data_IF_934529552908
#
_entry.id   IF_934529552908
#
_cell.length_a   1.000
_cell.length_b   1.000
_cell.length_c   1.000
_cell.angle_alpha   90.00
_cell.angle_beta   90.00
_cell.angle_gamma   90.00
#
_symmetry.space_group_name_H-M   'P 1'
#
loop_
_entity.id
_entity.type
_entity.pdbx_description
1 polymer ?
#
# COMPACT_ATOMS: atom_id res chain seq x y z
N UNK A 1 8.14 -2.13 1.68
CA UNK A 1 6.38 -1.48 2.11
C UNK A 1 6.76 -0.05 2.39
N UNK A 2 5.68 0.52 0.79
CA UNK A 2 5.76 2.01 0.50
C UNK A 2 4.41 2.26 1.37
N UNK A 3 5.29 3.63 2.00
CA UNK A 3 4.20 4.42 2.63
C UNK A 3 2.96 5.37 1.55
N UNK A 4 1.88 5.11 2.26
CA UNK A 4 0.46 5.99 1.89
C UNK A 4 0.85 6.77 0.71
N UNK A 5 1.84 7.61 0.43
CA UNK A 5 2.07 8.12 -0.67
C UNK A 5 2.39 7.68 -1.60
N UNK A 6 2.84 6.57 -1.83
CA UNK A 6 3.45 5.71 -2.68
C UNK A 6 2.26 4.80 -3.13
N UNK A 7 1.78 4.30 -2.41
CA UNK A 7 0.26 3.66 -2.42
C UNK A 7 -0.78 4.63 -3.49
N UNK A 8 -1.09 5.83 -3.18
CA UNK A 8 -1.65 6.91 -3.47
C UNK A 8 -1.51 6.95 -5.04
N UNK A 9 0.42 7.51 -5.17
CA UNK A 9 0.73 7.67 -6.17
C UNK A 9 0.24 6.54 -7.48
N UNK A 10 1.02 4.88 -6.80
CA UNK A 10 0.39 3.73 -7.78
C UNK A 10 -1.37 3.76 -8.19
N UNK A 11 -2.25 3.90 -7.13
CA UNK A 11 -3.48 4.66 -7.34
C UNK A 11 -4.50 5.42 -8.31
N UNK A 12 -3.64 6.89 -8.21
CA UNK A 12 -3.95 8.09 -9.24
C UNK A 12 -3.33 7.38 -10.64
N UNK A 13 -1.97 7.02 -10.75
CA UNK A 13 -1.67 6.22 -12.09
C UNK A 13 -3.04 5.12 -12.48
N UNK A 14 -3.69 4.26 -12.01
CA UNK A 14 -3.76 3.51 -12.12
C UNK A 14 -5.18 3.86 -12.58
N UNK A 15 -5.89 4.41 -11.71
CA UNK A 15 -7.38 5.72 -12.19
C UNK A 15 -6.79 6.64 -13.29
N UNK A 16 -5.97 7.07 -14.00
CA UNK A 16 -5.70 7.59 -15.10
C UNK A 16 -5.95 6.87 -16.04
N UNK A 17 -5.09 5.47 -16.55
CA UNK A 17 -5.05 4.68 -17.28
C UNK A 17 -6.31 3.86 -17.11
N UNK A 18 -7.16 3.60 -16.48
CA UNK A 18 -8.49 2.98 -16.39
C UNK A 18 -9.47 3.67 -15.78
N UNK A 19 -10.12 4.52 -16.59
CA UNK A 19 -11.19 5.88 -16.46
C UNK A 19 -12.41 4.76 -16.04
N UNK A 20 -12.60 4.06 -17.04
CA UNK A 20 -14.06 3.50 -16.81
C UNK A 20 -13.91 2.11 -15.73
N UNK A 21 -13.14 2.27 -15.31
CA UNK A 21 -13.03 0.67 -13.76
C UNK A 21 -12.85 1.28 -12.74
N UNK A 22 -12.94 2.80 -12.38
CA UNK A 22 -12.58 3.61 -11.44
C UNK A 22 -13.94 4.14 -11.10
N UNK A 23 -15.03 4.17 -10.68
CA UNK A 23 -16.04 5.01 -11.12
C UNK A 23 -16.29 6.09 -9.56
N UNK A 24 -15.99 6.01 -8.52
CA UNK A 24 -16.08 6.30 -7.40
C UNK A 24 -14.15 6.84 -6.94
N UNK A 25 -13.71 7.51 -6.69
CA UNK A 25 -12.03 8.10 -6.65
C UNK A 25 -11.97 7.67 -5.15
N UNK A 26 -12.94 8.19 -4.51
CA UNK A 26 -12.82 8.20 -2.92
C UNK A 26 -12.34 6.73 -2.54
N UNK A 27 -13.77 6.52 -2.86
CA UNK A 27 -13.98 4.65 -2.39
C UNK A 27 -12.56 3.94 -2.60
N UNK A 28 -12.09 4.03 -3.86
CA UNK A 28 -11.13 3.80 -4.14
C UNK A 28 -9.50 3.76 -3.68
N UNK A 29 -9.08 5.60 -3.46
CA UNK A 29 -8.58 5.52 -2.59
C UNK A 29 -8.62 5.32 -1.12
N UNK A 30 -9.25 5.44 -0.35
CA UNK A 30 -9.81 4.77 0.72
C UNK A 30 -9.65 3.01 1.18
N UNK A 31 -9.75 2.20 0.10
CA UNK A 31 -9.39 1.20 -0.36
C UNK A 31 -7.88 0.63 -0.08
N UNK A 32 -7.36 1.78 -1.30
CA UNK A 32 -5.75 1.80 -1.03
C UNK A 32 -5.17 2.20 0.28
N UNK A 33 -5.51 2.77 1.07
CA UNK A 33 -4.68 2.70 2.54
C UNK A 33 -5.54 2.07 3.62
N UNK A 34 -6.16 1.60 3.32
CA UNK A 34 -7.25 1.10 4.46
C UNK A 34 -6.20 -0.47 4.83
N UNK A 35 -5.44 -0.95 4.12
CA UNK A 35 -4.43 -2.19 5.17
C UNK A 35 -3.98 -1.43 5.91
N UNK A 36 -3.35 -0.46 5.58
CA UNK A 36 -1.97 0.58 6.38
C UNK A 36 -2.98 1.13 7.23
N UNK A 37 -3.79 1.97 7.12
CA UNK A 37 -4.82 2.56 7.99
C UNK A 37 -5.55 1.87 9.27
N UNK A 38 -5.96 0.85 8.80
CA UNK A 38 -7.24 0.26 9.75
C UNK A 38 -5.80 -0.59 11.00
N UNK A 39 -4.64 -0.98 10.53
CA UNK A 39 -3.84 -1.10 11.54
C UNK A 39 -2.99 -0.46 12.37
N UNK A 40 -2.93 0.66 12.00
CA UNK A 40 -2.01 1.28 12.19
C UNK A 40 -3.35 2.65 13.46
N UNK A 41 -4.19 2.31 13.04
CA UNK A 41 -5.44 3.42 13.99
C UNK A 41 -5.94 2.07 14.69
N UNK A 42 -5.89 1.48 14.84
CA UNK A 42 -6.76 -0.15 15.45
C UNK A 42 -6.30 -1.11 15.94
N UNK A 43 -5.09 -1.01 16.94
CA UNK A 43 -4.23 -1.62 18.02
C UNK A 43 -4.63 -3.26 18.19
N UNK A 44 -6.15 -3.59 17.87
CA UNK A 44 -5.99 -4.79 18.11
C UNK A 44 -6.26 -5.65 16.96
N UNK A 45 -6.17 -5.25 15.97
CA UNK A 45 -5.62 -5.73 14.77
C UNK A 45 -4.19 -5.90 14.26
N UNK A 46 -3.93 -6.70 13.57
CA UNK A 46 -2.32 -7.03 13.34
C UNK A 46 -2.31 -6.59 11.92
N UNK A 47 -1.25 -6.29 11.47
CA UNK A 47 -0.75 -5.92 9.79
C UNK A 47 -1.12 -7.39 9.17
N UNK A 48 -1.18 -8.44 9.71
CA UNK A 48 -0.82 -9.70 8.96
C UNK A 48 -2.46 -10.03 8.93
N UNK A 49 -3.31 -9.38 9.05
CA UNK A 49 -5.04 -9.56 9.32
C UNK A 49 -5.28 -8.67 7.75
N UNK A 50 -4.81 -7.36 8.12
CA UNK A 50 -5.29 -6.51 7.23
C UNK A 50 -4.72 -6.33 5.85
N UNK A 51 -3.30 -7.57 5.84
CA UNK A 51 -2.42 -7.79 4.55
C UNK A 51 -2.95 -9.27 3.99
N UNK A 52 -3.59 -9.78 4.66
CA UNK A 52 -3.90 -10.95 4.37
C UNK A 52 -2.69 -11.90 4.62
N UNK A 53 -1.96 -11.70 5.09
CA UNK A 53 -0.50 -12.60 4.48
C UNK A 53 0.16 -12.96 6.08
N UNK A 54 1.50 -13.18 6.06
CA UNK A 54 2.24 -12.86 6.92
C UNK A 54 3.66 -11.92 6.69
N UNK A 55 3.76 -11.09 7.88
CA UNK A 55 4.92 -10.46 7.96
C UNK A 55 6.12 -10.46 9.00
N UNK A 56 6.97 -10.85 8.60
CA UNK A 56 8.14 -11.31 9.17
C UNK A 56 8.52 -9.84 9.27
N UNK A 57 10.03 -9.63 10.28
CA UNK A 57 11.21 -9.06 10.11
C UNK A 57 11.54 -8.37 8.92
N UNK A 58 11.14 -6.83 8.86
CA UNK A 58 11.27 -6.30 7.82
C UNK A 58 12.64 -5.78 7.47
N UNK A 59 13.57 -6.28 7.84
CA UNK A 59 15.04 -6.46 7.47
C UNK A 59 15.06 -7.51 6.94
N UNK A 60 14.51 -8.53 6.70
CA UNK A 60 14.53 -9.72 6.33
C UNK A 60 12.83 -9.51 4.62
N UNK A 61 13.23 -9.95 3.29
CA UNK A 61 12.42 -10.16 2.43
C UNK A 61 11.99 -11.60 2.66
N UNK A 62 11.05 -11.41 3.97
CA UNK A 62 9.88 -12.62 4.40
C UNK A 62 8.67 -12.89 4.42
N UNK A 63 8.49 -11.70 3.98
CA UNK A 63 6.80 -11.37 3.87
C UNK A 63 6.36 -12.45 2.59
N UNK A 64 4.63 -12.81 3.21
CA UNK A 64 4.02 -13.00 2.17
C UNK A 64 2.53 -12.86 2.69
N UNK A 65 1.83 -12.82 0.78
CA UNK A 65 1.06 -12.15 0.82
C UNK A 65 -0.16 -13.42 -0.07
N UNK A 66 -1.15 -13.76 0.90
CA UNK A 66 -1.91 -14.77 0.52
C UNK A 66 -3.10 -14.19 -0.80
N UNK A 67 -2.98 -14.05 -1.63
CA UNK A 67 -3.77 -13.91 -2.54
C UNK A 67 -5.05 -14.50 -2.60
N UNK A 68 -5.56 -16.03 -2.98
CA UNK A 68 -6.37 -16.90 -3.00
C UNK A 68 -6.92 -16.51 -1.17
N UNK A 69 -6.86 -16.17 -0.16
CA UNK A 69 -7.55 -16.14 0.99
C UNK A 69 -8.07 -14.34 0.93
N UNK A 70 -7.58 -13.59 -0.01
CA UNK A 70 -8.22 -11.79 -0.03
C UNK A 70 -9.66 -12.44 -0.79
N UNK A 71 -9.37 -13.39 -2.19
CA UNK A 71 -10.45 -13.53 -3.05
C UNK A 71 -11.53 -14.13 -2.74
N UNK A 72 -11.18 -15.09 -1.53
CA UNK A 72 -12.12 -15.97 -0.83
C UNK A 72 -13.26 -15.27 0.17
N UNK A 73 -12.47 -14.19 0.56
CA UNK A 73 -13.60 -13.38 1.82
C UNK A 73 -14.70 -13.43 0.98
N UNK A 74 -15.88 -13.93 2.06
CA UNK A 74 -17.06 -13.47 1.29
C UNK A 74 -17.21 -11.54 1.30
N UNK A 75 -16.73 -11.00 2.06
CA UNK A 75 -16.92 -9.26 2.40
C UNK A 75 -16.53 -8.70 1.07
N UNK A 76 -15.15 -9.26 0.43
CA UNK A 76 -14.17 -8.80 -0.78
C UNK A 76 -15.33 -9.10 -1.99
N UNK A 77 -15.45 -7.82 -2.36
CA UNK A 77 -16.28 -7.81 -3.85
C UNK A 77 -15.43 -6.70 -4.60
N UNK A 78 -14.43 -7.41 -5.90
CA UNK A 78 -14.08 -6.63 -6.64
C UNK A 78 -14.70 -5.80 -7.05
N UNK A 79 -16.34 -5.71 -7.66
CA UNK A 79 -16.52 -4.50 -8.47
C UNK A 79 -16.99 -3.09 -7.37
N UNK A 80 -16.77 -3.45 -6.31
CA UNK A 80 -16.25 -2.38 -5.48
C UNK A 80 -15.45 -1.51 -5.64
N UNK A 81 -15.34 -0.42 -5.57
CA UNK A 81 -13.60 0.58 -5.82
C UNK A 81 -13.32 0.62 -4.55
N UNK A 82 -13.57 0.13 -3.36
CA UNK A 82 -13.18 -0.24 -2.18
C UNK A 82 -12.10 -1.23 -2.25
N UNK A 83 -12.86 -2.40 -2.50
CA UNK A 83 -11.99 -3.77 -2.91
C UNK A 83 -11.09 -3.61 -3.70
N UNK A 84 -11.06 -2.80 -5.13
CA UNK A 84 -10.35 -2.49 -5.80
C UNK A 84 -8.78 -2.12 -5.34
N UNK A 85 -9.27 -1.20 -4.65
CA UNK A 85 -8.24 -0.06 -4.33
C UNK A 85 -7.22 -0.79 -3.44
N UNK A 86 -8.01 -1.86 -2.24
CA UNK A 86 -7.45 -2.65 -1.12
C UNK A 86 -6.40 -4.04 -1.69
N UNK A 87 -7.21 -4.60 -3.12
CA UNK A 87 -6.51 -5.38 -3.79
C UNK A 87 -4.91 -4.62 -4.72
N UNK A 88 -5.40 -3.25 -5.03
CA UNK A 88 -4.23 -3.21 -5.69
C UNK A 88 -2.81 -2.54 -4.57
N UNK A 89 -3.57 -2.15 -3.14
CA UNK A 89 -2.52 -1.95 -2.25
C UNK A 89 -1.41 -3.54 -2.34
N UNK A 90 -2.58 -4.45 -1.77
CA UNK A 90 -1.40 -5.96 -1.60
C UNK A 90 -0.95 -5.90 -2.82
N UNK A 91 -1.43 -5.99 -4.04
CA UNK A 91 -0.22 -5.93 -5.09
C UNK A 91 0.80 -5.28 -4.78
N UNK A 92 0.64 -4.24 -4.91
CA UNK A 92 2.13 -2.77 -4.98
C UNK A 92 2.73 -3.55 -3.31
N UNK A 93 2.64 -3.62 -2.58
CA UNK A 93 3.15 -4.72 -1.20
C UNK A 93 4.02 -5.85 -1.65
N UNK A 94 3.32 -6.45 -2.06
CA UNK A 94 3.78 -7.85 -2.86
C UNK A 94 5.02 -7.45 -4.23
N UNK A 95 4.70 -6.52 -5.01
CA UNK A 95 5.85 -6.21 -5.92
C UNK A 95 6.93 -5.36 -5.23
N UNK A 96 6.70 -4.62 -4.59
CA UNK A 96 7.85 -3.50 -3.84
C UNK A 96 8.67 -4.55 -2.71
N UNK A 97 8.09 -5.63 -1.86
CA UNK A 97 8.87 -6.65 -1.35
C UNK A 97 9.65 -7.45 -1.94
N UNK A 98 9.24 -7.78 -3.29
CA UNK A 98 9.55 -8.77 -4.14
C UNK A 98 11.13 -8.01 -4.83
N UNK A 99 10.83 -7.14 -5.82
CA UNK A 99 11.30 -6.95 -6.63
C UNK A 99 12.36 -5.62 -6.34
N UNK A 100 12.16 -4.88 -5.25
CA UNK A 100 12.82 -3.48 -4.76
C UNK A 100 13.54 -3.72 -3.67
N UNK A 101 13.23 -4.72 -3.17
CA UNK A 101 14.12 -5.21 -1.42
C UNK A 101 15.24 -5.75 -2.18
N UNK A 102 16.54 -5.16 -2.00
CA UNK A 102 17.66 -5.52 -1.93
C UNK A 102 18.64 -5.19 -0.65
N UNK A 103 20.09 -5.58 -0.74
CA UNK A 103 20.97 -5.20 0.38
C UNK A 103 21.05 -4.15 0.51
N UNK A 104 20.43 -3.14 -0.18
CA UNK A 104 21.29 -1.79 -0.53
C UNK A 104 20.02 -1.00 0.56
N UNK A 105 18.02 -1.79 0.31
CA UNK A 105 17.43 -1.41 0.92
C UNK A 105 17.25 -1.61 2.79
N UNK A 106 17.85 -2.98 2.42
CA UNK A 106 17.97 -3.14 3.73
C UNK A 106 18.92 -2.45 4.98
N UNK A 107 20.09 -2.39 4.47
CA UNK A 107 21.19 -1.35 4.71
C UNK A 107 20.50 -0.50 5.41
N UNK A 108 19.58 0.52 4.49
CA UNK A 108 19.21 1.71 4.54
C UNK A 108 18.14 1.96 5.85
N UNK A 109 17.43 0.77 5.85
CA UNK A 109 16.41 0.55 7.06
C UNK A 109 17.10 0.26 8.26
N UNK A 110 18.20 -0.50 7.96
CA UNK A 110 18.79 -0.61 9.80
C UNK A 110 19.36 0.60 9.93
N UNK A 111 19.40 2.06 9.26
CA UNK A 111 20.02 3.10 9.66
C UNK A 111 18.82 4.18 9.12
N UNK A 112 17.60 4.00 10.62
CA UNK A 112 16.23 4.48 10.18
C UNK A 112 16.16 5.66 10.52
N UNK A 113 17.16 6.62 10.26
CA UNK A 113 17.17 8.16 10.65
C UNK A 113 17.15 8.58 9.30
N UNK A 114 18.27 7.95 8.75
CA UNK A 114 18.58 8.00 6.93
C UNK A 114 17.37 7.91 6.22
N UNK A 115 16.71 6.41 6.67
CA UNK A 115 15.83 6.25 5.56
C UNK A 115 14.57 7.00 5.92
N UNK A 116 14.11 6.99 6.75
CA UNK A 116 12.79 7.87 7.00
C UNK A 116 12.60 9.42 6.38
N UNK A 117 14.34 9.94 6.26
CA UNK A 117 14.25 11.09 5.73
C UNK A 117 14.04 10.89 4.57
N UNK A 118 14.93 10.49 4.18
CA UNK A 118 14.72 10.22 2.10
C UNK A 118 13.25 9.69 1.83
N UNK A 119 12.83 8.72 2.78
CA UNK A 119 11.28 8.48 2.19
C UNK A 119 10.49 9.13 2.31
N UNK A 120 10.59 10.58 3.54
CA UNK A 120 9.45 11.93 3.71
C UNK A 120 9.75 13.01 2.56
N UNK A 121 11.06 12.77 2.04
CA UNK A 121 11.13 13.96 0.30
C UNK A 121 11.07 13.43 -0.29
N UNK A 122 11.35 11.94 -0.52
CA UNK A 122 10.55 11.40 -1.90
C UNK A 122 8.65 11.63 -1.95
N UNK A 123 8.16 11.58 -0.78
CA UNK A 123 7.06 11.46 -0.68
C UNK A 123 6.35 12.87 -1.24
N UNK A 124 7.17 14.01 -0.82
CA UNK A 124 7.14 15.18 -0.78
C UNK A 124 6.93 15.83 -2.80
N UNK A 125 8.32 15.11 -3.01
CA UNK A 125 8.50 14.81 -4.55
C UNK A 125 7.24 14.31 -5.17
N UNK A 126 7.33 13.09 -4.82
CA UNK A 126 6.06 12.21 -5.49
C UNK A 126 4.60 13.38 -5.73
N UNK A 127 4.32 13.80 -4.41
CA UNK A 127 2.90 14.52 -4.08
C UNK A 127 2.94 15.82 -5.30
N UNK A 128 3.68 16.92 -5.49
CA UNK A 128 4.36 17.95 -6.19
C UNK A 128 4.14 17.00 -7.82
N UNK A 129 4.97 15.99 -8.34
CA UNK A 129 5.28 15.56 -9.67
C UNK A 129 4.06 15.09 -10.13
N UNK A 130 2.97 14.33 -9.65
CA UNK A 130 2.15 13.27 -10.07
C UNK A 130 0.77 13.99 -9.77
N UNK A 131 0.47 14.83 -9.08
CA UNK A 131 -0.70 15.72 -8.48
C UNK A 131 -1.51 14.95 -8.20
N UNK A 132 -1.12 14.15 -7.12
CA UNK A 132 -1.46 13.04 -6.03
C UNK A 132 -2.71 13.91 -5.43
N UNK A 133 -4.11 12.73 -5.34
CA UNK A 133 -4.96 13.31 -4.43
C UNK A 133 -5.20 12.66 -3.09
N UNK A 134 -4.78 13.60 -2.20
CA UNK A 134 -4.69 12.70 -0.62
C UNK A 134 -5.96 13.37 -0.21
N UNK A 135 -6.53 11.96 0.72
CA UNK A 135 -7.73 12.34 1.51
C UNK A 135 -7.80 12.60 2.99
N UNK A 136 -9.04 13.03 3.41
CA UNK A 136 -8.62 13.89 5.13
C UNK A 136 -8.28 13.16 5.78
N UNK A 137 -8.12 11.48 5.55
CA UNK A 137 -7.85 10.22 6.31
C UNK A 137 -6.11 10.16 6.64
N UNK A 138 -5.16 11.20 5.89
CA UNK A 138 -3.95 10.86 6.29
C UNK A 138 -3.40 11.98 6.72
#
# INVERSE_FOLDING_TARGET
MPGFTIHLAIANEYAKKNKEKVKNMNEFLEGTIAPDYIFLTNQDISKNITHYGKWGDWTTNDQEIYFDKFLEDSKVDLQNDYWKGYFLHLLADYYFGRKYFDEEMRKAKENNDKFYNDYDCTNKELIERYDIIIIDKI
#
